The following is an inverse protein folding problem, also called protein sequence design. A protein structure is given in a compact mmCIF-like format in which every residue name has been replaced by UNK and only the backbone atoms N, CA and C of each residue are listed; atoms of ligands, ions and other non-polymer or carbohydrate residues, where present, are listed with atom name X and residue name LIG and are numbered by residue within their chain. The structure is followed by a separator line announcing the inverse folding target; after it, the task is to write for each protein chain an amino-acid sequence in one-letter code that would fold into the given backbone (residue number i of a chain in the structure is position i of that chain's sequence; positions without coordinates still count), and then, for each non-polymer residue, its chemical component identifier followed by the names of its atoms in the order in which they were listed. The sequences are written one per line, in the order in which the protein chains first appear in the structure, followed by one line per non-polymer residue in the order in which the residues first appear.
data_IF_312044995753
#
_entry.id   IF_312044995753
#
_cell.length_a   1.000
_cell.length_b   1.000
_cell.length_c   1.000
_cell.angle_alpha   90.00
_cell.angle_beta   90.00
_cell.angle_gamma   90.00
#
_symmetry.space_group_name_H-M   'P 1'
#
loop_
_entity.id
_entity.type
_entity.pdbx_description
1 polymer ?
#
# COMPACT_ATOMS: atom_id res chain seq x y z
N UNK A 1 14.58 12.56 -5.81
CA UNK A 1 13.95 11.34 -6.87
C UNK A 1 13.63 10.58 -5.81
N UNK A 2 14.03 9.96 -4.85
CA UNK A 2 14.32 8.99 -3.32
C UNK A 2 13.11 8.93 -2.67
N UNK A 3 12.85 10.31 -2.71
CA UNK A 3 11.52 11.20 -1.37
C UNK A 3 10.30 10.73 -2.13
N UNK A 4 10.11 10.26 -3.31
CA UNK A 4 8.69 9.74 -3.67
C UNK A 4 8.61 8.35 -3.63
N UNK A 5 9.60 7.82 -3.56
CA UNK A 5 9.57 6.09 -3.03
C UNK A 5 9.41 6.36 -2.10
N UNK A 6 10.23 6.73 -0.83
CA UNK A 6 9.98 6.78 0.64
C UNK A 6 8.32 7.06 1.23
N UNK A 7 7.80 8.57 0.48
CA UNK A 7 6.63 8.16 0.46
C UNK A 7 5.64 7.55 0.40
N UNK A 8 6.06 6.64 -0.54
CA UNK A 8 5.09 5.69 -1.24
C UNK A 8 5.22 4.62 -0.18
N UNK A 9 6.39 4.20 0.14
CA UNK A 9 6.10 3.25 1.00
C UNK A 9 6.18 3.21 2.49
N UNK A 10 5.97 4.81 3.14
CA UNK A 10 5.32 5.13 4.17
C UNK A 10 3.86 5.08 3.94
N UNK A 11 3.19 5.13 2.97
CA UNK A 11 1.76 5.12 2.57
C UNK A 11 1.15 4.29 2.47
N UNK A 12 2.56 2.94 1.96
CA UNK A 12 1.63 1.46 2.15
C UNK A 12 1.82 1.20 3.34
N UNK A 13 3.28 1.27 3.63
CA UNK A 13 3.24 0.41 5.92
C UNK A 13 1.87 1.50 6.28
N UNK A 14 1.53 2.08 6.24
CA UNK A 14 0.20 2.96 7.28
C UNK A 14 -1.01 2.35 6.44
N UNK A 15 -1.03 1.83 5.07
CA UNK A 15 -2.23 1.07 4.65
C UNK A 15 -2.31 -0.69 4.91
N UNK A 16 -1.30 -1.20 5.19
CA UNK A 16 -0.75 -2.70 5.68
C UNK A 16 -1.86 -2.32 7.31
N UNK A 17 -0.95 -1.72 8.21
CA UNK A 17 -1.39 -1.34 9.47
C UNK A 17 -2.94 -1.18 9.77
N UNK A 18 -3.54 -0.10 8.95
CA UNK A 18 -4.74 0.02 8.87
C UNK A 18 -6.06 -1.08 8.36
N UNK A 19 -5.13 -2.29 7.80
CA UNK A 19 -5.61 -3.68 7.01
C UNK A 19 -5.33 -4.61 8.06
N UNK A 20 -4.19 -4.78 8.90
CA UNK A 20 -3.93 -5.63 10.07
C UNK A 20 -5.05 -5.13 10.90
N UNK A 21 -5.24 -3.88 11.66
CA UNK A 21 -6.29 -3.40 12.90
C UNK A 21 -7.44 -3.85 12.02
N UNK A 22 -7.78 -3.53 10.58
CA UNK A 22 -9.38 -4.32 10.37
C UNK A 22 -9.26 -5.22 10.36
N UNK A 23 -7.97 -6.40 10.02
CA UNK A 23 -8.20 -8.07 9.82
C UNK A 23 -8.39 -8.41 11.69
N UNK A 24 -7.60 -7.55 12.77
CA UNK A 24 -7.67 -7.79 14.15
C UNK A 24 -9.22 -7.45 14.65
N UNK A 25 -9.85 -6.88 14.11
CA UNK A 25 -11.17 -6.65 14.84
C UNK A 25 -12.22 -7.33 13.74
N UNK A 26 -12.91 -8.43 14.45
CA UNK A 26 -13.56 -9.33 13.66
C UNK A 26 -14.91 -8.99 13.17
N UNK A 27 -15.55 -7.77 13.68
CA UNK A 27 -16.69 -6.34 13.52
C UNK A 27 -16.28 -5.97 12.13
N UNK A 28 -14.91 -5.99 11.41
CA UNK A 28 -14.76 -5.14 10.76
C UNK A 28 -15.45 -5.43 9.22
N UNK A 29 -16.04 -4.88 8.78
CA UNK A 29 -16.66 -5.03 7.29
C UNK A 29 -15.58 -5.62 5.95
N UNK A 30 -15.66 -6.84 5.65
CA UNK A 30 -15.47 -7.62 4.93
C UNK A 30 -14.82 -6.96 3.36
N UNK A 31 -16.35 -6.09 2.80
CA UNK A 31 -15.94 -5.14 2.06
C UNK A 31 -14.60 -4.09 2.17
N UNK A 32 -14.36 -3.39 3.23
CA UNK A 32 -13.83 -2.35 3.65
C UNK A 32 -12.00 -3.26 3.58
N UNK A 33 -12.25 -4.17 4.11
CA UNK A 33 -10.88 -5.53 3.89
C UNK A 33 -10.36 -5.26 2.52
N UNK A 34 -11.37 -5.97 1.33
CA UNK A 34 -11.25 -5.95 0.00
C UNK A 34 -10.69 -4.46 -0.57
N UNK A 35 -11.32 -3.60 -0.17
CA UNK A 35 -11.11 -2.14 -0.83
C UNK A 35 -9.81 -2.17 -0.55
N UNK A 36 -9.20 -2.26 0.91
CA UNK A 36 -8.13 -1.67 1.28
C UNK A 36 -6.70 -2.96 0.61
N UNK A 37 -7.35 -4.08 0.61
CA UNK A 37 -6.58 -5.00 -0.22
C UNK A 37 -5.80 -4.75 -1.78
N UNK A 38 -7.20 -3.86 -2.43
CA UNK A 38 -7.41 -3.49 -4.07
C UNK A 38 -6.16 -2.36 -3.79
N UNK A 39 -6.56 -1.30 -2.72
CA UNK A 39 -5.70 -0.28 -2.98
C UNK A 39 -3.85 -0.24 -2.66
N UNK A 40 -3.73 -1.12 -1.47
CA UNK A 40 -2.29 -1.64 -1.11
C UNK A 40 -2.05 -2.85 -2.66
N UNK A 41 -2.35 -3.14 -3.03
CA UNK A 41 -2.26 -3.68 -4.73
C UNK A 41 -1.91 -2.71 -5.84
N UNK A 42 -2.42 -1.18 -5.50
CA UNK A 42 -1.99 -0.44 -6.68
C UNK A 42 -1.44 0.44 -6.13
N UNK A 43 -1.16 0.64 -4.88
CA UNK A 43 0.45 1.34 -4.04
C UNK A 43 1.86 0.26 -4.60
N UNK A 44 1.45 -0.67 -4.21
CA UNK A 44 2.36 -1.78 -4.37
C UNK A 44 3.06 -2.11 -6.35
N UNK A 45 1.91 -1.52 -7.00
CA UNK A 45 2.12 -1.76 -8.69
C UNK A 45 2.99 -0.09 -8.74
N UNK A 46 2.33 0.72 -7.93
CA UNK A 46 2.60 2.20 -8.58
C UNK A 46 4.46 2.55 -7.79
N UNK A 47 5.09 1.63 -6.72
CA UNK A 47 5.86 1.52 -5.96
C UNK A 47 6.74 0.77 -7.05
N UNK A 48 6.30 -0.44 -7.73
CA UNK A 48 7.13 -1.40 -8.58
C UNK A 48 7.46 -0.71 -9.70
N UNK A 49 6.17 0.42 -10.49
CA UNK A 49 6.66 0.77 -11.74
C UNK A 49 8.04 2.44 -11.63
N UNK A 50 7.45 2.70 -10.23
CA UNK A 50 8.69 3.74 -10.10
C UNK A 50 9.87 3.72 -9.82
N UNK A 51 9.76 2.13 -9.13
CA UNK A 51 11.31 1.45 -8.95
C UNK A 51 11.90 1.17 -10.11
N UNK A 52 10.98 0.57 -11.15
CA UNK A 52 11.34 0.07 -12.06
C UNK A 52 11.91 1.36 -13.08
N UNK A 53 11.58 2.19 -12.88
CA UNK A 53 11.71 4.03 -13.86
C UNK A 53 12.94 4.38 -13.30
N UNK A 54 13.33 4.41 -11.75
CA UNK A 54 14.50 4.71 -11.30
C UNK A 54 15.67 4.04 -11.65
N UNK A 55 15.56 2.93 -11.88
CA UNK A 55 16.61 1.56 -12.26
C UNK A 55 17.00 1.71 -13.99
N UNK A 56 16.07 2.14 -14.27
CA UNK A 56 16.71 2.80 -16.21
C UNK A 56 17.32 3.40 -16.00
N UNK A 57 17.33 5.05 -15.63
CA UNK A 57 18.16 6.24 -15.48
C UNK A 57 19.26 6.32 -15.05
#
# INVERSE_FOLDING_TARGET
MQSHLEELERRHAEMERKIEDALLHPSTDSLKLADMKRQKLKIKDEIERIRKDVTIH
#
